data_IF_844007254717
#
_entry.id   IF_844007254717
#
_cell.length_a   1.000
_cell.length_b   1.000
_cell.length_c   1.000
_cell.angle_alpha   90.00
_cell.angle_beta   90.00
_cell.angle_gamma   90.00
#
_symmetry.space_group_name_H-M   'P 1'
#
loop_
_entity.id
_entity.type
_entity.pdbx_description
1 polymer ?
#
# COMPACT_ATOMS: atom_id res chain seq x y z
N UNK A 1 -18.82 11.23 25.01
CA UNK A 1 -18.16 11.40 23.91
C UNK A 1 -17.60 10.11 25.03
N UNK A 2 -16.94 8.84 24.18
CA UNK A 2 -16.05 7.32 24.97
C UNK A 2 -15.22 8.23 23.90
N UNK A 3 -13.79 8.68 25.21
CA UNK A 3 -12.41 8.26 24.60
C UNK A 3 -12.01 7.11 24.23
N UNK A 4 -10.65 7.22 23.37
CA UNK A 4 -9.82 6.07 23.00
C UNK A 4 -9.38 5.57 24.41
N UNK A 5 -9.54 4.29 24.60
CA UNK A 5 -8.97 3.63 25.64
C UNK A 5 -7.32 2.89 25.36
N UNK A 6 -6.44 2.87 26.36
CA UNK A 6 -5.32 1.88 26.24
C UNK A 6 -5.09 0.96 25.24
N UNK A 7 -6.14 0.03 25.23
CA UNK A 7 -6.74 -1.13 24.28
C UNK A 7 -6.67 -0.58 23.05
N UNK A 8 -7.38 0.48 22.51
CA UNK A 8 -7.62 1.11 21.42
C UNK A 8 -6.20 1.51 20.80
N UNK A 9 -5.37 2.53 21.77
CA UNK A 9 -4.16 2.70 21.14
C UNK A 9 -3.77 2.03 20.91
N UNK A 10 -3.03 0.93 21.55
CA UNK A 10 -2.32 -0.52 21.45
C UNK A 10 -2.66 -1.27 20.58
N UNK A 11 -3.88 -1.42 20.08
CA UNK A 11 -3.91 -1.80 18.90
C UNK A 11 -3.90 -1.14 17.45
N UNK A 12 -4.01 0.45 17.52
CA UNK A 12 -3.72 1.10 16.55
C UNK A 12 -2.58 0.91 16.25
N UNK A 13 -1.16 1.13 16.88
CA UNK A 13 -0.30 1.23 17.30
C UNK A 13 0.64 0.19 16.50
N UNK A 14 -0.20 -1.43 17.27
CA UNK A 14 0.28 -2.44 16.24
C UNK A 14 0.50 -2.85 14.91
N UNK A 15 -1.07 -2.47 14.35
CA UNK A 15 -1.20 -2.14 13.43
C UNK A 15 -0.61 -1.23 12.20
N UNK A 16 -0.50 0.28 13.00
CA UNK A 16 0.08 0.91 12.24
C UNK A 16 1.74 0.15 11.66
N UNK A 17 2.33 -0.11 13.09
CA UNK A 17 3.61 -1.07 13.17
C UNK A 17 4.22 -2.22 12.17
N UNK A 18 2.77 -3.15 11.96
CA UNK A 18 2.94 -4.29 11.19
C UNK A 18 2.42 -3.96 9.93
N UNK A 19 1.74 -3.08 9.29
CA UNK A 19 1.65 -2.72 8.00
C UNK A 19 2.80 -1.65 7.62
N UNK A 20 3.10 -0.76 8.48
CA UNK A 20 4.95 -0.42 7.93
C UNK A 20 6.11 -0.99 8.26
N UNK A 21 6.19 -1.86 8.61
CA UNK A 21 7.16 -2.89 8.64
C UNK A 21 6.95 -4.16 7.19
N UNK A 22 5.63 -4.63 7.34
CA UNK A 22 5.09 -4.80 5.80
C UNK A 22 5.26 -4.24 4.55
N UNK A 23 5.18 -3.04 4.70
CA UNK A 23 5.28 -2.15 3.46
C UNK A 23 6.69 -2.16 3.06
N UNK A 24 7.78 -2.00 4.05
CA UNK A 24 9.17 -2.05 3.85
C UNK A 24 9.77 -3.58 2.86
N UNK A 25 9.03 -4.85 2.71
CA UNK A 25 9.48 -5.63 2.36
C UNK A 25 9.33 -5.41 0.56
N UNK A 26 10.83 -5.46 0.19
CA UNK A 26 11.11 -5.27 -1.41
C UNK A 26 10.26 -5.67 -2.47
N UNK A 27 9.39 -7.20 -2.31
CA UNK A 27 8.74 -7.34 -3.41
C UNK A 27 7.71 -6.90 -3.97
N UNK A 28 7.26 -5.72 -3.48
CA UNK A 28 6.41 -5.01 -4.22
C UNK A 28 6.77 -3.56 -4.80
N UNK A 29 7.95 -3.27 -4.55
CA UNK A 29 8.00 -1.67 -4.64
C UNK A 29 9.22 -1.98 -5.37
N UNK A 30 10.31 -3.25 -4.80
CA UNK A 30 11.35 -3.39 -5.42
C UNK A 30 11.28 -2.92 -7.34
N UNK A 31 10.52 -3.21 -8.11
CA UNK A 31 10.52 -3.69 -9.11
C UNK A 31 10.33 -2.21 -10.00
N UNK A 32 9.79 -1.03 -8.93
CA UNK A 32 8.99 0.25 -9.28
C UNK A 32 10.76 1.00 -9.01
N UNK A 33 11.14 1.14 -8.11
CA UNK A 33 12.13 1.24 -7.57
C UNK A 33 13.39 1.23 -8.80
N UNK A 34 13.88 0.19 -9.30
CA UNK A 34 14.90 -0.57 -10.30
C UNK A 34 14.10 0.34 -11.74
N UNK A 35 12.85 0.44 -12.15
CA UNK A 35 12.39 1.00 -13.19
C UNK A 35 12.78 2.44 -13.24
N UNK A 36 12.59 2.20 -11.99
CA UNK A 36 12.45 4.27 -11.41
C UNK A 36 14.28 5.17 -12.03
N UNK A 37 14.89 3.90 -11.18
CA UNK A 37 16.60 4.34 -11.38
C UNK A 37 16.92 3.94 -12.73
N UNK A 38 16.75 3.04 -13.24
CA UNK A 38 17.00 2.95 -15.24
C UNK A 38 16.47 3.90 -15.89
N UNK A 39 15.17 5.13 -15.35
CA UNK A 39 14.69 5.62 -16.21
C UNK A 39 15.09 7.10 -15.62
N UNK A 40 16.01 7.03 -14.39
CA UNK A 40 16.59 8.41 -14.10
C UNK A 40 15.54 9.36 -13.43
N UNK A 41 14.41 8.58 -13.05
CA UNK A 41 13.21 9.09 -11.84
C UNK A 41 13.54 9.81 -10.86
N UNK A 42 13.24 10.83 -10.86
CA UNK A 42 13.54 11.71 -9.24
C UNK A 42 12.54 10.62 -7.95
N UNK A 43 13.14 11.14 -6.77
CA UNK A 43 12.25 10.08 -5.81
C UNK A 43 10.86 10.13 -5.69
N UNK A 44 10.42 11.62 -6.41
CA UNK A 44 9.32 11.96 -5.65
C UNK A 44 8.29 11.29 -7.20
N UNK A 45 8.59 11.17 -8.21
CA UNK A 45 8.58 10.65 -9.53
C UNK A 45 7.87 9.39 -9.03
N UNK A 46 9.08 8.26 -9.05
CA UNK A 46 9.21 7.02 -7.85
C UNK A 46 8.06 6.58 -7.08
N UNK A 47 7.53 7.49 -6.36
CA UNK A 47 6.45 7.69 -5.76
C UNK A 47 5.27 7.86 -5.38
N UNK A 48 4.93 8.46 -7.09
CA UNK A 48 3.61 8.80 -7.55
C UNK A 48 3.50 7.63 -8.25
N UNK A 49 4.91 6.56 -9.12
CA UNK A 49 4.38 5.79 -9.82
C UNK A 49 3.98 4.38 -9.04
N UNK A 50 4.40 4.86 -8.02
CA UNK A 50 3.88 3.06 -6.85
C UNK A 50 2.49 3.71 -6.38
N UNK A 51 2.39 4.90 -5.91
CA UNK A 51 0.54 5.14 -5.96
C UNK A 51 0.01 4.97 -6.79
N UNK A 52 -0.32 5.00 -8.10
CA UNK A 52 -1.19 5.02 -9.13
C UNK A 52 -1.02 3.29 -9.43
N UNK A 53 0.20 2.95 -9.40
CA UNK A 53 0.22 0.98 -9.79
C UNK A 53 -0.57 0.50 -8.62
N UNK A 54 -0.45 1.05 -7.14
CA UNK A 54 -1.01 0.08 -6.55
C UNK A 54 -2.49 0.51 -6.15
N UNK A 55 -2.96 1.95 -6.55
CA UNK A 55 -4.34 2.18 -6.51
C UNK A 55 -4.70 1.39 -7.98
N UNK A 56 -4.59 1.43 -8.59
CA UNK A 56 -5.06 0.84 -9.77
C UNK A 56 -5.06 -0.61 -9.67
N UNK A 57 -3.91 -1.56 -9.08
CA UNK A 57 -3.87 -2.95 -8.76
C UNK A 57 -5.41 -3.36 -7.89
N UNK A 58 -5.60 -2.16 -6.89
CA UNK A 58 -6.41 -2.53 -6.04
C UNK A 58 -7.97 -2.10 -6.41
N UNK A 59 -8.22 -1.08 -7.10
CA UNK A 59 -9.38 -1.15 -7.82
C UNK A 59 -9.77 -2.30 -8.77
N UNK A 60 -9.26 -2.57 -9.21
CA UNK A 60 -9.19 -3.59 -10.72
C UNK A 60 -9.45 -4.90 -10.28
N UNK A 61 -8.82 -5.47 -8.92
CA UNK A 61 -9.15 -6.33 -8.95
C UNK A 61 -9.99 -6.40 -7.49
N UNK A 62 -10.71 -5.54 -6.69
CA UNK A 62 -12.06 -5.45 -6.01
C UNK A 62 -12.99 -5.24 -7.15
N UNK A 63 -13.15 -4.65 -8.50
CA UNK A 63 -13.88 -4.57 -9.38
C UNK A 63 -14.02 -5.99 -9.95
N UNK A 64 -13.15 -6.53 -10.27
CA UNK A 64 -13.04 -8.37 -10.78
C UNK A 64 -13.87 -9.18 -10.12
N UNK A 65 -13.00 -8.80 -8.20
CA UNK A 65 -13.56 -9.85 -7.67
C UNK A 65 -15.03 -9.71 -7.40
N UNK A 66 -15.85 -8.79 -7.02
CA UNK A 66 -17.13 -7.92 -7.39
C UNK A 66 -17.93 -8.97 -8.26
N UNK A 67 -16.97 -8.97 -9.82
CA UNK A 67 -17.72 -9.68 -10.75
C UNK A 67 -17.88 -11.24 -10.70
N UNK A 68 -16.89 -11.64 -10.25
CA UNK A 68 -16.69 -13.16 -10.29
C UNK A 68 -17.61 -13.38 -8.54
N UNK A 69 -18.31 -12.62 -8.16
CA UNK A 69 -19.05 -13.35 -7.17
C UNK A 69 -20.48 -13.10 -7.60
N UNK A 70 -20.75 -11.69 -8.46
CA UNK A 70 -22.44 -12.07 -9.22
C UNK A 70 -22.68 -12.73 -10.58
N UNK A 71 -21.70 -13.07 -10.84
CA UNK A 71 -21.79 -14.28 -12.21
C UNK A 71 -21.39 -15.90 -11.46
#
# INVERSE_FOLDING_TARGET
MGGFTAEDLSTIGGIATVSLLHSFIPTHWLPFSIVGRAQKWTLSTTLIGLGIAVFFSTVLLRRLLVWMRVE
#
